data_IF_824130524096
#
_entry.id   IF_824130524096
#
_cell.length_a   1.000
_cell.length_b   1.000
_cell.length_c   1.000
_cell.angle_alpha   90.00
_cell.angle_beta   90.00
_cell.angle_gamma   90.00
#
_symmetry.space_group_name_H-M   'P 1'
#
loop_
_entity.id
_entity.type
_entity.pdbx_description
1 polymer ?
#
# COMPACT_ATOMS: atom_id res chain seq x y z
N UNK A 1 20.08 -12.52 -4.92
CA UNK A 1 19.13 -11.25 -4.51
C UNK A 1 18.04 -11.93 -3.24
N UNK A 2 18.54 -11.85 -2.51
CA UNK A 2 17.46 -12.17 -1.11
C UNK A 2 16.14 -11.74 -0.64
N UNK A 3 16.21 -10.53 -1.31
CA UNK A 3 15.27 -9.23 -0.67
C UNK A 3 13.92 -9.22 -1.57
N UNK A 4 13.00 -9.28 -1.54
CA UNK A 4 11.26 -8.80 -1.84
C UNK A 4 10.73 -7.83 -1.07
N UNK A 5 9.63 -7.51 -2.12
CA UNK A 5 8.61 -6.25 -1.34
C UNK A 5 7.63 -5.74 -2.14
N UNK A 6 6.78 -5.10 -1.35
CA UNK A 6 5.36 -4.89 -2.11
C UNK A 6 5.17 -3.14 -1.60
N UNK A 7 4.65 -2.31 -2.87
CA UNK A 7 4.76 -1.09 -2.57
C UNK A 7 2.95 -0.42 -2.87
N UNK A 8 3.08 0.96 -2.37
CA UNK A 8 1.79 1.31 -2.37
C UNK A 8 1.84 2.70 -2.78
N UNK A 9 1.21 3.46 -3.77
CA UNK A 9 1.86 5.09 -4.08
C UNK A 9 1.28 5.70 -2.93
N UNK A 10 1.83 6.95 -2.87
CA UNK A 10 1.37 8.11 -2.01
C UNK A 10 1.12 9.00 -3.04
N UNK A 11 -0.20 10.23 -3.00
CA UNK A 11 -0.36 11.21 -3.98
C UNK A 11 -0.41 12.63 -3.20
N UNK A 12 0.02 13.40 -4.09
CA UNK A 12 0.01 14.76 -3.61
C UNK A 12 -1.10 15.80 -4.46
N UNK A 13 -1.86 16.99 -3.93
CA UNK A 13 -2.74 17.52 -4.70
C UNK A 13 -2.53 17.45 -6.22
N UNK A 14 -3.90 17.24 -6.74
CA UNK A 14 -4.28 17.13 -8.50
C UNK A 14 -3.62 16.18 -8.59
N UNK A 15 -3.16 15.06 -7.70
CA UNK A 15 -3.34 13.28 -8.02
C UNK A 15 -1.80 13.22 -7.88
N UNK A 16 -1.06 14.24 -7.72
CA UNK A 16 0.30 13.93 -7.93
C UNK A 16 1.16 12.79 -7.45
N UNK A 17 1.79 11.92 -8.11
CA UNK A 17 2.42 10.96 -7.41
C UNK A 17 3.63 11.61 -6.65
N UNK A 18 3.86 11.65 -5.45
CA UNK A 18 4.69 12.10 -4.41
C UNK A 18 5.80 11.06 -4.00
N UNK A 19 5.09 9.79 -4.08
CA UNK A 19 5.96 8.64 -3.80
C UNK A 19 5.85 7.29 -3.74
N UNK A 20 6.01 6.02 -3.17
CA UNK A 20 5.59 4.80 -2.38
C UNK A 20 5.79 4.79 -1.21
N UNK A 21 4.80 4.23 -0.53
CA UNK A 21 5.64 3.32 0.86
C UNK A 21 5.67 1.65 0.28
N UNK A 22 6.56 1.33 1.19
CA UNK A 22 7.17 -0.29 0.85
C UNK A 22 7.23 -0.97 2.20
N UNK A 23 6.78 -2.42 1.86
CA UNK A 23 7.36 -3.35 3.14
C UNK A 23 7.97 -4.21 2.11
N UNK A 24 9.51 -4.33 2.73
CA UNK A 24 10.56 -5.22 2.63
C UNK A 24 11.09 -6.16 3.38
N UNK A 25 11.90 -7.01 2.91
CA UNK A 25 11.89 -8.52 3.94
C UNK A 25 12.43 -9.43 2.87
N UNK A 26 13.33 -10.49 3.54
CA UNK A 26 13.50 -11.49 3.24
C UNK A 26 12.24 -12.07 2.21
N UNK A 27 12.76 -12.47 0.70
CA UNK A 27 11.79 -13.49 0.14
C UNK A 27 11.49 -14.79 0.67
N UNK A 28 12.04 -15.51 1.85
CA UNK A 28 11.14 -16.28 2.81
C UNK A 28 10.10 -15.90 3.39
N UNK A 29 10.00 -14.92 3.47
CA UNK A 29 8.85 -13.74 5.00
C UNK A 29 8.02 -13.35 3.45
N UNK A 30 8.57 -12.58 2.86
CA UNK A 30 7.77 -11.44 1.47
C UNK A 30 6.77 -12.54 0.29
N UNK A 31 6.06 -13.83 1.40
CA UNK A 31 5.51 -14.68 0.31
C UNK A 31 4.02 -14.70 -0.15
N UNK A 32 3.23 -15.41 -0.82
CA UNK A 32 2.14 -15.15 -1.04
C UNK A 32 0.72 -14.70 0.31
N UNK A 33 1.12 -15.22 1.40
CA UNK A 33 0.31 -15.39 2.60
C UNK A 33 1.15 -13.92 3.03
N UNK A 34 1.86 -13.43 3.34
CA UNK A 34 2.64 -11.76 3.93
C UNK A 34 1.45 -11.04 2.57
N UNK A 35 1.57 -11.11 1.39
CA UNK A 35 0.71 -9.98 0.51
C UNK A 35 -0.65 -10.04 0.79
N UNK A 36 -1.01 -11.21 1.07
CA UNK A 36 -2.85 -11.40 1.23
C UNK A 36 -2.82 -10.97 3.07
N UNK A 37 -2.64 -10.73 3.48
CA UNK A 37 -2.52 -9.81 5.10
C UNK A 37 -1.81 -8.62 4.62
N UNK A 38 -1.22 -8.18 4.57
CA UNK A 38 -0.37 -6.95 4.47
C UNK A 38 -0.76 -5.38 2.98
N UNK A 39 -1.49 -6.63 2.63
CA UNK A 39 -2.24 -5.43 1.40
C UNK A 39 -3.17 -3.88 2.22
N UNK A 40 -3.70 -4.88 2.36
CA UNK A 40 -5.27 -3.97 3.13
C UNK A 40 -4.34 -3.04 4.06
N UNK A 41 -3.53 -3.15 4.58
CA UNK A 41 -2.83 -2.41 6.06
C UNK A 41 -1.77 -1.34 5.03
N UNK A 42 -0.86 -2.02 4.26
CA UNK A 42 -0.48 -0.76 3.14
C UNK A 42 -1.04 -0.38 2.77
N UNK A 43 -2.10 -0.17 1.91
CA UNK A 43 -3.20 0.78 1.15
C UNK A 43 -3.64 1.75 2.19
N UNK A 44 -4.07 1.15 3.39
CA UNK A 44 -4.44 1.99 4.60
C UNK A 44 -3.28 3.08 5.39
N UNK A 45 -2.31 2.18 5.01
CA UNK A 45 -0.66 3.40 5.02
C UNK A 45 -0.22 4.59 4.41
N UNK A 46 -0.45 3.81 3.00
CA UNK A 46 -1.04 5.00 1.66
C UNK A 46 -1.66 5.79 1.65
N UNK A 47 -2.73 5.85 2.31
CA UNK A 47 -4.16 6.37 2.15
C UNK A 47 -3.71 7.45 3.37
N UNK A 48 -3.50 6.96 4.38
CA UNK A 48 -3.31 8.08 5.84
C UNK A 48 -2.17 9.41 5.42
N UNK A 49 -0.90 8.57 4.27
CA UNK A 49 -0.15 9.56 4.03
C UNK A 49 -0.43 9.94 2.75
N UNK A 50 -1.44 10.19 2.53
CA UNK A 50 -2.26 10.58 0.92
C UNK A 50 -2.67 11.71 1.21
N UNK A 51 -3.73 11.15 2.35
CA UNK A 51 -4.27 12.55 3.10
C UNK A 51 -3.55 13.93 3.99
N UNK A 52 -2.12 13.04 4.85
CA UNK A 52 -1.32 14.09 5.35
C UNK A 52 -0.52 15.05 3.97
N UNK A 53 -0.65 14.55 2.91
CA UNK A 53 -0.31 15.69 1.82
C UNK A 53 -1.39 16.57 1.02
N UNK A 54 -2.27 16.30 1.66
CA UNK A 54 -3.25 17.51 1.11
C UNK A 54 -3.91 16.60 -0.08
N UNK A 55 -4.01 15.59 -0.37
CA UNK A 55 -4.84 14.93 -1.58
C UNK A 55 -6.24 13.82 -1.30
N UNK A 56 -7.01 13.07 -1.89
CA UNK A 56 -8.12 12.38 -1.52
C UNK A 56 -7.81 11.07 -1.61
N UNK A 57 -7.75 10.34 -0.38
CA UNK A 57 -7.30 8.86 -0.16
C UNK A 57 -8.49 7.69 -0.47
N UNK A 58 -9.70 8.52 -0.77
CA UNK A 58 -10.95 7.22 -1.15
C UNK A 58 -10.90 6.34 -2.31
N UNK A 59 -9.71 6.68 -2.80
CA UNK A 59 -9.28 5.39 -4.02
C UNK A 59 -8.54 4.33 -3.36
N UNK A 60 -7.48 4.85 -2.27
CA UNK A 60 -7.09 3.91 -2.24
C UNK A 60 -7.29 2.92 -0.56
N UNK A 61 -8.33 3.76 0.11
CA UNK A 61 -9.19 3.11 0.96
C UNK A 61 -10.70 1.95 0.48
N UNK A 62 -10.94 2.55 -0.72
CA UNK A 62 -11.75 1.60 -1.77
C UNK A 62 -10.99 0.06 -1.76
N UNK A 63 -9.54 0.31 -2.15
CA UNK A 63 -8.78 -0.53 -2.89
C UNK A 63 -8.40 -1.77 -1.19
N UNK A 64 -8.18 -0.61 -0.32
CA UNK A 64 -7.68 -1.60 0.78
C UNK A 64 -8.81 -2.47 1.48
N UNK A 65 -10.33 -1.91 1.02
CA UNK A 65 -11.90 -2.67 1.44
C UNK A 65 -11.84 -3.95 0.51
N UNK A 66 -11.40 -3.52 -1.03
CA UNK A 66 -11.69 -4.69 -1.73
C UNK A 66 -9.99 -5.85 -1.36
N UNK A 67 -9.23 -5.49 -1.33
CA UNK A 67 -8.18 -6.53 -0.38
C UNK A 67 -8.46 -7.52 0.24
N UNK A 68 -9.46 -6.70 1.30
CA UNK A 68 -9.69 -7.30 2.67
C UNK A 68 -10.84 -8.52 1.68
N UNK A 69 -11.88 -8.83 1.40
CA UNK A 69 -12.42 -9.35 0.55
C UNK A 69 -11.89 -9.85 -0.75
N UNK A 70 -10.67 -10.52 -1.18
CA UNK A 70 -10.23 -11.35 -2.17
C UNK A 70 -10.17 -12.61 -1.05
N UNK A 71 -10.90 -13.67 -1.37
CA UNK A 71 -10.33 -14.81 -0.70
C UNK A 71 -9.73 -15.37 -1.89
#
# INVERSE_FOLDING_TARGET
PETAGVSAPVFGPGRTLLGALTLAGPRTRVDAAFLRRMTAPLLEAAARATRAFGEDASMLERASLKAVHRR
#
